data_IF_614592982599
#
_entry.id   IF_614592982599
#
_cell.length_a   1.000
_cell.length_b   1.000
_cell.length_c   1.000
_cell.angle_alpha   90.00
_cell.angle_beta   90.00
_cell.angle_gamma   90.00
#
_symmetry.space_group_name_H-M   'P 1'
#
loop_
_entity.id
_entity.type
_entity.pdbx_description
1 polymer ?
#
# COMPACT_ATOMS: atom_id res chain seq x y z
N UNK A 1 -62.04 20.37 45.12
CA UNK A 1 -62.78 21.65 44.93
C UNK A 1 -62.89 22.10 43.66
N UNK A 2 -63.97 22.03 43.04
CA UNK A 2 -64.33 22.81 41.82
C UNK A 2 -64.11 23.98 41.23
N UNK A 3 -63.64 23.96 39.97
CA UNK A 3 -63.96 25.38 39.56
C UNK A 3 -64.12 25.44 38.04
N UNK A 4 -64.95 25.21 37.06
CA UNK A 4 -65.46 25.79 35.61
C UNK A 4 -64.93 27.25 35.04
N UNK A 5 -64.91 27.40 34.11
CA UNK A 5 -64.94 28.03 33.71
C UNK A 5 -64.34 28.35 32.07
N UNK A 6 -64.53 29.21 30.62
CA UNK A 6 -65.29 28.77 29.89
C UNK A 6 -64.69 29.97 28.30
N UNK A 7 -65.22 29.22 27.40
CA UNK A 7 -64.98 29.46 25.92
C UNK A 7 -65.28 30.99 25.95
N UNK A 8 -64.44 31.45 25.13
CA UNK A 8 -64.42 32.69 24.18
C UNK A 8 -63.89 32.28 22.59
N UNK A 9 -64.35 31.98 22.20
CA UNK A 9 -64.03 32.29 20.15
C UNK A 9 -64.02 33.19 20.00
N UNK A 10 -63.02 33.61 19.52
CA UNK A 10 -63.54 34.87 18.41
C UNK A 10 -62.05 34.59 17.13
N UNK A 11 -63.64 34.51 15.92
CA UNK A 11 -63.32 34.28 14.61
C UNK A 11 -62.24 35.24 13.84
N UNK A 12 -61.54 35.56 13.42
CA UNK A 12 -60.66 36.14 12.40
C UNK A 12 -60.46 35.41 10.89
N UNK A 13 -60.79 36.70 10.16
CA UNK A 13 -61.11 36.23 8.61
C UNK A 13 -59.72 35.80 8.16
N UNK A 14 -59.59 34.94 7.36
CA UNK A 14 -58.43 34.95 6.38
C UNK A 14 -58.59 35.24 5.15
N UNK A 15 -57.62 36.24 5.13
CA UNK A 15 -57.81 36.78 3.83
C UNK A 15 -57.18 36.25 3.04
N UNK A 16 -57.17 35.69 2.02
CA UNK A 16 -56.45 34.70 1.03
C UNK A 16 -55.39 35.89 0.26
N UNK A 17 -53.91 35.37 0.39
CA UNK A 17 -53.08 36.17 -0.48
C UNK A 17 -52.73 35.33 -1.54
N UNK A 18 -53.64 35.62 -3.32
CA UNK A 18 -53.36 34.88 -4.27
C UNK A 18 -51.53 35.11 -4.39
N UNK A 19 -50.80 34.16 -4.65
CA UNK A 19 -49.46 34.39 -5.07
C UNK A 19 -49.22 33.29 -5.76
N UNK A 20 -49.56 33.75 -6.75
CA UNK A 20 -49.23 32.50 -8.20
C UNK A 20 -47.58 32.92 -8.13
N UNK A 21 -46.82 31.52 -8.58
CA UNK A 21 -45.28 32.10 -8.07
C UNK A 21 -45.84 31.80 -10.05
N UNK A 22 -44.37 32.47 -10.46
CA UNK A 22 -44.06 32.63 -11.84
C UNK A 22 -42.87 31.57 -11.84
N UNK A 23 -43.55 30.79 -13.04
CA UNK A 23 -42.61 29.74 -13.24
C UNK A 23 -41.02 29.92 -14.01
N UNK A 24 -40.06 30.37 -13.25
CA UNK A 24 -39.00 30.60 -14.07
C UNK A 24 -38.61 28.79 -14.05
N UNK A 25 -38.22 28.40 -15.52
CA UNK A 25 -37.69 27.18 -15.64
C UNK A 25 -36.53 27.58 -15.33
N UNK A 26 -35.77 27.66 -14.29
CA UNK A 26 -34.31 27.46 -14.17
C UNK A 26 -33.90 25.47 -14.81
N UNK A 27 -33.57 25.38 -15.56
CA UNK A 27 -32.83 24.08 -16.29
C UNK A 27 -31.97 23.75 -16.14
N UNK A 28 -32.66 22.67 -14.73
CA UNK A 28 -31.30 22.20 -14.22
C UNK A 28 -30.63 21.45 -14.84
N UNK A 29 -28.96 20.91 -15.00
CA UNK A 29 -28.26 20.70 -16.19
C UNK A 29 -28.24 19.10 -15.31
N UNK A 30 -29.07 17.98 -15.78
CA UNK A 30 -28.71 17.12 -15.90
C UNK A 30 -27.42 16.57 -15.45
N UNK A 31 -27.41 16.18 -14.68
CA UNK A 31 -25.92 15.24 -14.23
C UNK A 31 -25.72 14.63 -14.56
N UNK A 32 -24.76 14.50 -16.07
CA UNK A 32 -24.72 13.59 -17.16
C UNK A 32 -23.45 12.69 -16.12
N UNK A 33 -23.76 12.02 -15.98
CA UNK A 33 -23.48 10.93 -15.02
C UNK A 33 -22.36 10.54 -15.83
N UNK A 34 -21.19 10.81 -15.14
CA UNK A 34 -20.01 10.36 -15.93
C UNK A 34 -19.56 8.64 -15.72
N UNK A 35 -19.82 7.93 -16.77
CA UNK A 35 -20.34 6.87 -17.09
C UNK A 35 -18.53 6.64 -17.63
N UNK A 36 -18.21 5.92 -16.12
CA UNK A 36 -16.81 5.50 -16.36
C UNK A 36 -16.89 3.80 -17.76
N UNK A 37 -16.49 4.49 -18.92
CA UNK A 37 -15.94 3.42 -19.83
C UNK A 37 -16.40 1.78 -19.71
N UNK A 38 -17.29 1.50 -20.08
CA UNK A 38 -17.41 0.04 -19.76
C UNK A 38 -16.23 -0.59 -19.50
N UNK A 39 -15.57 -1.60 -19.02
CA UNK A 39 -15.13 -2.36 -18.25
C UNK A 39 -15.35 -3.11 -19.30
N UNK A 40 -14.66 -3.85 -20.16
CA UNK A 40 -14.65 -5.39 -20.75
C UNK A 40 -14.80 -5.92 -20.21
N UNK A 41 -15.93 -6.78 -19.79
CA UNK A 41 -16.05 -8.15 -19.21
C UNK A 41 -14.56 -8.91 -19.22
N UNK A 42 -14.20 -9.82 -18.27
CA UNK A 42 -12.97 -10.49 -18.36
C UNK A 42 -13.35 -11.70 -18.97
N UNK A 43 -12.57 -12.10 -19.96
CA UNK A 43 -13.18 -13.12 -21.21
C UNK A 43 -13.13 -14.82 -20.14
N UNK A 44 -13.79 -15.10 -20.60
CA UNK A 44 -14.16 -16.36 -20.01
C UNK A 44 -13.34 -17.57 -19.08
N UNK A 45 -12.03 -17.41 -20.72
CA UNK A 45 -11.03 -17.88 -19.94
C UNK A 45 -9.65 -17.30 -19.12
N UNK A 46 -10.15 -16.17 -18.93
CA UNK A 46 -9.30 -15.14 -17.71
C UNK A 46 -9.56 -15.65 -16.74
N UNK A 47 -10.78 -15.59 -16.31
CA UNK A 47 -11.58 -15.88 -15.16
C UNK A 47 -11.03 -17.07 -14.70
N UNK A 48 -11.37 -18.21 -15.58
CA UNK A 48 -11.17 -19.87 -15.39
C UNK A 48 -9.73 -19.64 -14.43
N UNK A 49 -8.60 -19.06 -15.28
CA UNK A 49 -7.70 -19.27 -15.23
C UNK A 49 -6.82 -18.58 -13.39
N UNK A 50 -8.00 -17.45 -13.42
CA UNK A 50 -7.89 -16.96 -12.35
C UNK A 50 -8.18 -17.55 -11.24
N UNK A 51 -9.36 -18.28 -10.77
CA UNK A 51 -9.81 -19.22 -10.28
C UNK A 51 -9.43 -20.39 -10.01
N UNK A 52 -8.48 -20.66 -11.17
CA UNK A 52 -7.71 -22.00 -10.66
C UNK A 52 -6.35 -21.70 -10.13
N UNK A 53 -5.69 -20.56 -10.20
CA UNK A 53 -4.55 -20.36 -9.75
C UNK A 53 -5.43 -19.51 -8.05
N UNK A 54 -5.94 -19.14 -7.63
CA UNK A 54 -6.69 -19.07 -6.52
C UNK A 54 -6.50 -20.50 -5.53
N UNK A 55 -7.19 -21.14 -6.10
CA UNK A 55 -7.39 -22.74 -5.55
C UNK A 55 -6.08 -23.18 -5.17
N UNK A 56 -5.20 -22.88 -6.06
CA UNK A 56 -3.82 -23.32 -5.68
C UNK A 56 -2.80 -22.42 -4.58
N UNK A 57 -3.60 -21.60 -4.42
CA UNK A 57 -2.50 -20.26 -3.66
C UNK A 57 -3.21 -20.51 -2.32
N UNK A 58 -4.57 -20.93 -2.08
CA UNK A 58 -4.80 -21.01 -0.89
C UNK A 58 -4.52 -22.51 -0.45
N UNK A 59 -4.18 -23.22 -1.26
CA UNK A 59 -4.44 -24.72 -0.88
C UNK A 59 -2.52 -24.78 -0.44
N UNK A 60 -1.67 -23.92 -1.22
CA UNK A 60 -0.38 -24.04 -1.06
C UNK A 60 -0.01 -23.47 0.32
N UNK A 61 -0.83 -22.15 1.13
CA UNK A 61 -0.37 -21.22 1.94
C UNK A 61 -0.86 -22.30 3.19
N UNK A 62 -2.24 -23.18 3.10
CA UNK A 62 -2.67 -23.63 4.32
C UNK A 62 -2.33 -24.90 4.78
N UNK A 63 -1.60 -25.81 3.25
CA UNK A 63 -0.25 -26.40 3.69
C UNK A 63 0.95 -26.41 4.62
N UNK A 64 1.20 -25.22 3.57
CA UNK A 64 2.77 -24.70 4.58
C UNK A 64 2.28 -23.61 5.71
N UNK A 65 1.06 -23.69 6.44
CA UNK A 65 0.43 -23.06 7.44
C UNK A 65 0.80 -21.22 7.56
N UNK A 66 0.41 -20.63 5.93
CA UNK A 66 1.17 -19.39 5.72
C UNK A 66 0.23 -18.81 5.63
N UNK A 67 -0.33 -17.46 6.17
CA UNK A 67 -1.62 -16.28 6.28
C UNK A 67 -2.00 -16.04 5.01
N UNK A 68 -2.98 -16.61 4.52
CA UNK A 68 -3.14 -16.27 2.42
C UNK A 68 -2.99 -15.29 2.07
N UNK A 69 -3.10 -14.25 2.92
CA UNK A 69 -2.77 -12.69 2.52
C UNK A 69 -1.38 -12.70 2.27
N UNK A 70 -0.55 -12.69 2.85
CA UNK A 70 0.78 -12.99 3.02
C UNK A 70 1.12 -13.59 1.86
N UNK A 71 0.85 -14.72 1.30
CA UNK A 71 1.43 -15.58 0.34
C UNK A 71 1.30 -15.39 -0.49
N UNK A 72 -0.55 -14.36 -1.22
CA UNK A 72 -0.85 -13.83 -2.20
C UNK A 72 0.25 -12.68 -2.77
N UNK A 73 -0.33 -12.08 -1.29
CA UNK A 73 1.38 -10.33 -1.61
C UNK A 73 2.87 -11.29 -1.81
N UNK A 74 2.97 -12.07 -1.89
CA UNK A 74 4.41 -12.40 -2.13
C UNK A 74 4.53 -13.00 -3.43
N UNK A 75 3.30 -13.81 -3.97
CA UNK A 75 3.53 -14.34 -5.37
C UNK A 75 2.64 -12.86 -6.36
N UNK A 76 2.06 -11.63 -6.07
CA UNK A 76 1.93 -10.60 -6.42
C UNK A 76 3.39 -9.94 -6.78
N UNK A 77 4.20 -9.44 -6.07
CA UNK A 77 5.64 -9.00 -5.98
C UNK A 77 6.84 -9.63 -6.67
N UNK A 78 5.99 -11.11 -7.23
CA UNK A 78 6.99 -11.69 -7.62
C UNK A 78 6.58 -11.49 -9.31
N UNK A 79 5.35 -12.32 -9.85
CA UNK A 79 5.16 -11.99 -10.90
C UNK A 79 3.71 -11.33 -11.25
N UNK A 80 3.32 -10.59 -10.43
CA UNK A 80 1.93 -10.05 -10.53
C UNK A 80 0.95 -11.46 -10.93
N UNK A 81 1.32 -12.45 -10.65
CA UNK A 81 0.53 -13.86 -10.90
C UNK A 81 0.27 -14.39 -12.09
N UNK A 82 1.47 -13.67 -13.01
CA UNK A 82 1.85 -14.08 -14.38
C UNK A 82 2.64 -15.92 -14.41
N UNK A 83 2.04 -16.39 -14.67
CA UNK A 83 2.37 -17.94 -14.67
C UNK A 83 4.06 -18.19 -15.87
N UNK A 84 4.28 -17.29 -16.94
CA UNK A 84 5.02 -17.11 -17.56
C UNK A 84 6.02 -15.49 -17.66
N UNK A 85 6.00 -15.44 -16.56
CA UNK A 85 7.11 -14.34 -15.78
C UNK A 85 8.71 -14.77 -16.22
N UNK A 86 9.25 -14.18 -16.80
CA UNK A 86 10.67 -14.09 -16.77
C UNK A 86 11.48 -13.04 -16.22
N UNK A 87 11.93 -12.96 -15.39
CA UNK A 87 12.97 -12.06 -14.34
C UNK A 87 14.16 -11.35 -15.09
N UNK A 88 14.65 -10.18 -15.22
CA UNK A 88 15.70 -9.76 -15.68
C UNK A 88 16.94 -10.69 -15.35
N UNK A 89 17.78 -10.44 -16.63
CA UNK A 89 19.15 -11.10 -16.39
C UNK A 89 19.73 -10.74 -15.20
N UNK A 90 20.68 -11.69 -14.30
CA UNK A 90 21.14 -11.57 -13.02
C UNK A 90 22.78 -11.68 -13.53
N UNK A 91 23.71 -11.20 -12.85
CA UNK A 91 25.23 -11.11 -13.14
C UNK A 91 25.84 -12.57 -13.41
N UNK A 92 25.21 -14.05 -13.16
CA UNK A 92 25.24 -14.74 -13.26
C UNK A 92 24.89 -15.74 -14.89
N UNK A 93 23.82 -14.53 -15.01
CA UNK A 93 23.43 -15.12 -16.29
C UNK A 93 22.01 -15.81 -16.34
N UNK A 94 21.40 -15.87 -14.84
CA UNK A 94 20.36 -16.44 -14.92
C UNK A 94 19.03 -15.75 -14.84
N UNK A 95 18.08 -16.28 -15.29
CA UNK A 95 16.53 -15.82 -14.59
C UNK A 95 15.60 -16.06 -13.96
N UNK A 96 15.14 -15.29 -13.24
CA UNK A 96 14.18 -15.96 -12.23
C UNK A 96 12.93 -16.07 -13.34
N UNK A 97 12.30 -17.84 -12.92
CA UNK A 97 11.15 -17.98 -13.74
C UNK A 97 9.70 -18.11 -13.37
N UNK A 98 8.90 -17.89 -13.65
CA UNK A 98 7.75 -18.43 -13.81
C UNK A 98 6.32 -17.42 -12.27
N UNK A 99 5.21 -18.14 -11.89
CA UNK A 99 4.76 -17.79 -11.28
C UNK A 99 5.01 -16.74 -10.04
N UNK A 100 6.55 -18.08 -9.39
CA UNK A 100 7.25 -17.50 -7.76
C UNK A 100 8.19 -17.16 -7.88
N UNK A 101 8.93 -16.95 -9.35
CA UNK A 101 9.82 -16.25 -9.96
C UNK A 101 11.44 -17.27 -9.44
N UNK A 102 11.29 -18.42 -9.48
CA UNK A 102 12.21 -19.12 -8.82
C UNK A 102 13.58 -19.12 -9.60
N UNK A 103 14.49 -18.71 -8.98
CA UNK A 103 16.02 -19.24 -9.45
C UNK A 103 15.82 -20.33 -10.01
N UNK A 104 17.03 -20.73 -11.28
CA UNK A 104 17.23 -21.90 -11.80
C UNK A 104 17.77 -22.52 -10.85
N UNK A 105 19.12 -22.50 -10.30
CA UNK A 105 19.15 -23.07 -8.91
C UNK A 105 18.56 -23.71 -7.54
N UNK A 106 17.70 -22.30 -7.27
CA UNK A 106 17.06 -22.88 -6.31
C UNK A 106 15.78 -23.82 -6.36
N UNK A 107 15.37 -23.54 -7.65
CA UNK A 107 14.43 -24.68 -8.63
C UNK A 107 15.07 -26.17 -8.36
N UNK A 108 15.99 -26.24 -9.07
CA UNK A 108 16.60 -27.16 -8.92
C UNK A 108 16.83 -28.30 -7.22
N UNK A 109 18.01 -27.44 -6.48
CA UNK A 109 17.69 -27.80 -5.16
C UNK A 109 16.22 -27.94 -4.15
N UNK A 110 15.34 -27.48 -5.04
CA UNK A 110 14.47 -28.30 -4.23
C UNK A 110 12.91 -29.09 -5.17
N UNK A 111 13.85 -29.64 -6.11
CA UNK A 111 13.38 -30.38 -6.92
C UNK A 111 11.97 -30.17 -7.74
N UNK A 112 11.68 -28.67 -7.93
CA UNK A 112 11.32 -28.08 -9.05
C UNK A 112 11.37 -28.50 -10.47
N UNK A 113 10.66 -28.85 -10.79
CA UNK A 113 10.94 -29.94 -12.45
C UNK A 113 10.10 -28.24 -13.76
N UNK A 114 9.16 -27.41 -13.31
CA UNK A 114 9.30 -26.93 -14.12
C UNK A 114 8.15 -25.70 -13.73
N UNK A 115 9.39 -24.71 -13.22
CA UNK A 115 8.88 -23.47 -12.65
C UNK A 115 8.04 -22.65 -13.35
N UNK A 116 7.58 -23.05 -14.69
CA UNK A 116 6.59 -21.86 -15.37
C UNK A 116 5.35 -22.82 -15.30
N UNK A 117 5.43 -24.04 -14.37
CA UNK A 117 3.75 -24.81 -13.69
C UNK A 117 3.53 -24.05 -12.54
N UNK A 118 2.46 -23.21 -12.23
CA UNK A 118 2.03 -22.61 -11.24
C UNK A 118 1.48 -24.08 -10.01
N UNK A 119 1.02 -25.27 -10.39
CA UNK A 119 0.81 -26.29 -9.68
C UNK A 119 1.95 -26.93 -9.19
N UNK A 120 3.01 -26.64 -9.44
CA UNK A 120 4.60 -27.31 -9.19
C UNK A 120 5.02 -25.85 -8.60
N UNK A 121 5.07 -24.47 -8.61
CA UNK A 121 5.99 -23.92 -8.37
C UNK A 121 5.25 -23.00 -6.89
N UNK A 122 4.17 -22.88 -6.88
CA UNK A 122 3.07 -22.24 -5.66
C UNK A 122 3.69 -23.34 -4.30
N UNK A 123 3.17 -24.44 -4.60
CA UNK A 123 3.35 -25.44 -3.31
C UNK A 123 5.17 -25.29 -3.29
N UNK A 124 5.68 -25.26 -3.82
CA UNK A 124 7.75 -24.90 -3.68
C UNK A 124 7.53 -23.50 -2.70
N UNK A 125 7.20 -22.47 -3.05
CA UNK A 125 7.11 -21.62 -3.19
C UNK A 125 6.61 -21.27 -1.60
N UNK A 126 5.11 -21.68 -1.10
CA UNK A 126 4.96 -21.87 0.37
C UNK A 126 5.97 -22.45 0.91
N UNK A 127 6.10 -23.47 0.77
CA UNK A 127 7.50 -24.49 1.39
C UNK A 127 8.58 -24.35 1.77
N UNK A 128 8.82 -23.34 0.39
CA UNK A 128 10.47 -22.39 0.56
C UNK A 128 10.09 -21.51 2.00
N UNK A 129 9.11 -20.68 1.58
CA UNK A 129 8.83 -19.30 2.63
C UNK A 129 8.37 -20.23 4.29
N UNK A 130 7.70 -21.41 4.10
CA UNK A 130 7.53 -22.04 5.44
C UNK A 130 8.93 -22.18 6.10
N UNK A 131 9.67 -22.55 5.28
CA UNK A 131 11.38 -23.37 5.90
C UNK A 131 12.29 -21.41 6.10
N UNK A 132 12.05 -20.99 5.65
CA UNK A 132 12.95 -19.59 5.42
C UNK A 132 12.20 -19.01 7.41
N UNK A 133 11.04 -19.01 7.23
CA UNK A 133 10.08 -18.43 8.52
C UNK A 133 10.34 -19.15 9.34
N UNK A 134 10.65 -20.41 9.77
CA UNK A 134 11.40 -21.38 11.06
C UNK A 134 12.49 -20.98 11.04
N UNK A 135 13.44 -20.76 10.07
CA UNK A 135 15.02 -20.37 9.96
C UNK A 135 15.15 -19.31 10.77
N UNK A 136 14.32 -17.92 10.72
CA UNK A 136 14.43 -16.58 10.57
C UNK A 136 13.76 -16.03 12.35
N UNK A 137 12.39 -17.19 12.34
CA UNK A 137 11.52 -16.69 12.76
C UNK A 137 10.30 -15.83 13.01
N UNK A 138 10.43 -14.91 11.84
CA UNK A 138 8.98 -14.74 11.55
C UNK A 138 8.73 -14.52 9.82
N UNK A 139 7.73 -14.20 9.64
CA UNK A 139 7.31 -13.50 7.93
C UNK A 139 7.78 -12.51 7.14
N UNK A 140 8.62 -11.33 8.27
CA UNK A 140 9.10 -10.48 7.19
C UNK A 140 10.38 -10.58 7.22
N UNK A 141 10.99 -11.39 7.74
CA UNK A 141 12.62 -11.68 7.39
C UNK A 141 12.50 -12.68 6.57
N UNK A 142 11.38 -14.17 6.02
CA UNK A 142 11.14 -14.84 5.97
C UNK A 142 10.66 -13.93 4.46
N UNK A 143 9.83 -13.39 3.87
CA UNK A 143 10.15 -12.35 3.26
C UNK A 143 11.18 -11.61 2.23
N UNK A 144 12.13 -11.46 3.15
CA UNK A 144 13.76 -10.38 2.81
C UNK A 144 14.46 -11.81 2.49
N UNK A 145 14.61 -12.88 2.52
CA UNK A 145 15.28 -13.72 2.63
C UNK A 145 14.96 -15.10 1.09
N UNK A 146 13.35 -14.76 1.15
CA UNK A 146 12.91 -15.62 0.07
C UNK A 146 13.67 -13.92 -1.24
N UNK A 147 13.58 -12.74 -1.01
CA UNK A 147 14.04 -12.08 -2.36
C UNK A 147 15.50 -11.91 -2.51
N UNK A 148 16.49 -11.71 -1.27
CA UNK A 148 17.51 -11.65 -1.47
C UNK A 148 18.44 -12.53 -0.96
N UNK A 149 18.02 -14.05 -0.37
CA UNK A 149 18.71 -15.36 -0.06
C UNK A 149 19.11 -15.05 1.37
N UNK A 150 18.83 -16.38 1.86
CA UNK A 150 18.79 -16.03 3.36
C UNK A 150 20.32 -15.95 4.05
N UNK A 151 21.46 -16.53 3.56
CA UNK A 151 22.97 -16.29 3.72
C UNK A 151 22.96 -14.57 4.40
N UNK A 152 22.46 -13.28 3.04
CA UNK A 152 22.11 -11.93 3.11
C UNK A 152 21.48 -11.81 4.27
N UNK A 153 20.50 -12.16 4.87
CA UNK A 153 19.85 -11.65 5.92
C UNK A 153 20.43 -12.52 6.87
N UNK A 154 21.10 -13.41 7.34
CA UNK A 154 21.91 -13.88 7.94
C UNK A 154 22.83 -12.99 8.31
N UNK A 155 23.58 -12.15 7.60
CA UNK A 155 24.70 -11.45 7.44
C UNK A 155 24.24 -10.10 8.03
N UNK A 156 23.16 -9.68 7.79
CA UNK A 156 22.60 -8.18 7.83
C UNK A 156 21.98 -8.67 9.51
N UNK A 157 21.65 -9.57 9.70
CA UNK A 157 21.34 -9.50 11.25
C UNK A 157 22.49 -9.63 12.21
N UNK A 158 23.36 -10.36 11.73
CA UNK A 158 24.96 -10.33 12.49
C UNK A 158 25.78 -8.83 12.51
N UNK A 159 25.05 -7.87 11.62
CA UNK A 159 25.79 -6.77 11.79
C UNK A 159 26.97 -6.86 10.32
N UNK A 160 27.37 -7.95 9.89
CA UNK A 160 28.39 -8.03 9.05
C UNK A 160 28.41 -7.88 7.69
N UNK A 161 26.70 -7.50 7.23
CA UNK A 161 26.60 -7.49 5.62
C UNK A 161 25.16 -6.51 5.27
N UNK A 162 25.19 -5.68 4.39
CA UNK A 162 24.11 -5.05 4.15
C UNK A 162 22.73 -5.38 3.60
N UNK A 163 21.47 -4.77 4.13
CA UNK A 163 20.29 -5.04 3.17
C UNK A 163 19.96 -4.27 2.22
N UNK A 164 19.87 -4.45 0.98
CA UNK A 164 19.17 -3.54 -0.41
C UNK A 164 18.24 -3.27 0.17
N UNK A 165 18.14 -2.15 -0.43
CA UNK A 165 16.58 -1.21 -0.60
C UNK A 165 15.52 -1.54 -1.45
N UNK A 166 16.28 -2.36 -2.45
CA UNK A 166 14.85 -3.26 -3.26
C UNK A 166 14.49 -4.43 -2.15
N UNK A 167 15.00 -5.15 -1.17
CA UNK A 167 14.53 -6.19 -0.10
C UNK A 167 14.36 -5.75 0.73
N UNK A 168 14.02 -4.00 1.39
CA UNK A 168 13.18 -3.31 2.36
C UNK A 168 11.80 -2.73 1.71
N UNK A 169 12.06 -2.55 0.27
CA UNK A 169 10.55 -2.35 -0.39
C UNK A 169 9.89 -3.52 -0.43
N UNK A 170 10.32 -4.56 -0.90
CA UNK A 170 9.91 -6.07 -1.12
C UNK A 170 9.12 -6.43 0.48
N UNK A 171 9.82 -6.57 1.20
CA UNK A 171 9.20 -6.84 3.06
C UNK A 171 8.41 -5.67 3.05
N UNK A 172 8.37 -4.51 3.01
CA UNK A 172 7.50 -3.42 3.29
C UNK A 172 6.32 -3.23 2.28
N UNK A 173 6.45 -3.98 1.28
CA UNK A 173 4.86 -3.83 0.00
C UNK A 173 4.51 -5.18 0.82
N UNK A 174 4.84 -6.10 1.08
CA UNK A 174 4.00 -7.44 1.66
C UNK A 174 3.82 -7.47 2.62
N UNK A 175 4.35 -6.93 4.06
CA UNK A 175 4.08 -6.65 5.00
C UNK A 175 3.60 -5.63 6.24
N UNK A 176 3.63 -4.45 5.23
CA UNK A 176 3.38 -3.00 6.03
C UNK A 176 4.12 -2.74 7.17
N UNK A 177 5.41 -3.67 6.95
CA UNK A 177 6.33 -3.13 8.42
C UNK A 177 7.54 -3.47 7.36
N UNK A 178 8.68 -2.31 7.23
CA UNK A 178 10.02 -2.57 7.44
C UNK A 178 10.61 -3.42 8.24
N UNK A 179 11.91 -3.93 7.45
CA UNK A 179 12.49 -5.29 7.89
C UNK A 179 13.08 -4.88 8.93
N UNK A 180 13.58 -3.87 9.32
CA UNK A 180 13.73 -3.50 10.85
C UNK A 180 13.03 -3.55 12.10
N UNK A 181 11.48 -3.00 12.05
CA UNK A 181 10.81 -3.93 12.20
C UNK A 181 10.68 -5.29 12.94
N UNK A 182 10.63 -6.22 11.84
CA UNK A 182 10.63 -7.46 11.95
C UNK A 182 12.32 -8.03 12.41
N UNK A 183 13.08 -7.46 12.09
CA UNK A 183 14.24 -7.68 12.91
C UNK A 183 14.06 -7.57 14.50
N UNK A 184 13.66 -6.63 14.92
CA UNK A 184 13.36 -6.27 16.08
C UNK A 184 12.33 -7.08 17.12
N UNK A 185 11.30 -7.68 16.43
CA UNK A 185 9.85 -8.18 16.73
C UNK A 185 10.61 -10.01 17.29
N UNK A 186 12.11 -9.95 16.31
CA UNK A 186 12.23 -11.34 17.01
C UNK A 186 11.56 -12.63 16.61
N UNK A 187 11.66 -13.93 17.17
CA UNK A 187 11.16 -14.68 16.69
C UNK A 187 9.20 -14.84 16.95
N UNK A 188 9.15 -14.26 17.95
CA UNK A 188 7.50 -13.57 18.51
C UNK A 188 7.04 -12.79 17.48
N UNK A 189 7.72 -12.28 16.70
CA UNK A 189 7.13 -11.03 16.32
C UNK A 189 5.88 -11.31 15.32
N UNK A 190 4.79 -11.04 15.80
CA UNK A 190 2.98 -10.83 15.35
C UNK A 190 3.08 -9.76 14.43
N UNK A 191 3.14 -10.50 13.05
CA UNK A 191 2.73 -9.13 12.03
C UNK A 191 1.80 -8.24 12.14
N UNK A 192 2.13 -6.70 11.38
CA UNK A 192 0.86 -5.98 11.64
C UNK A 192 -0.55 -6.95 11.39
N UNK A 193 -1.52 -6.54 12.31
CA UNK A 193 -3.03 -7.35 12.15
C UNK A 193 -3.29 -8.31 11.04
N UNK A 194 -3.44 -9.30 10.19
CA UNK A 194 -4.09 -8.99 9.06
C UNK A 194 -5.64 -8.71 8.64
N UNK A 195 -5.79 -8.22 7.99
CA UNK A 195 -7.13 -7.29 7.85
C UNK A 195 -8.44 -8.78 7.89
N UNK A 196 -9.44 -8.12 8.21
CA UNK A 196 -10.43 -9.49 7.83
C UNK A 196 -10.19 -10.50 6.51
N UNK A 197 -10.77 -11.40 7.24
CA UNK A 197 -10.56 -13.02 6.05
C UNK A 197 -10.99 -12.13 4.69
N UNK A 198 -10.19 -12.24 4.02
CA UNK A 198 -10.03 -12.35 2.48
C UNK A 198 -10.17 -13.01 1.70
N UNK A 199 -11.25 -13.35 0.42
CA UNK A 199 -10.74 -14.19 -0.38
C UNK A 199 -10.24 -14.01 -1.21
N UNK A 200 -9.54 -15.13 -2.10
CA UNK A 200 -8.13 -15.32 -2.61
C UNK A 200 -8.60 -14.16 -3.70
N UNK A 201 -10.04 -14.48 -4.71
CA UNK A 201 -10.10 -13.78 -5.44
C UNK A 201 -10.34 -12.25 -5.34
N UNK A 202 -11.06 -11.14 -4.03
CA UNK A 202 -11.16 -10.51 -3.75
C UNK A 202 -9.65 -9.54 -3.32
N UNK A 203 -8.67 -10.99 -3.02
CA UNK A 203 -7.31 -10.14 -2.75
C UNK A 203 -6.43 -9.79 -4.03
N UNK A 204 -6.40 -10.98 -5.06
CA UNK A 204 -5.88 -10.61 -6.52
C UNK A 204 -6.92 -9.17 -6.89
N UNK A 205 -8.13 -9.10 -6.73
CA UNK A 205 -9.13 -7.93 -7.90
C UNK A 205 -8.32 -6.34 -7.03
N UNK A 206 -8.29 -6.58 -5.33
CA UNK A 206 -7.64 -5.57 -4.69
C UNK A 206 -6.26 -5.24 -5.10
N UNK A 207 -5.52 -6.06 -4.95
CA UNK A 207 -3.87 -6.23 -5.98
C UNK A 207 -3.88 -5.56 -6.88
N UNK A 208 -4.76 -5.83 -7.94
CA UNK A 208 -4.73 -5.41 -9.58
C UNK A 208 -4.94 -3.45 -9.60
N UNK A 209 -6.17 -3.40 -8.76
CA UNK A 209 -6.44 -1.94 -8.36
C UNK A 209 -5.21 -1.05 -7.50
N UNK A 210 -4.98 -1.87 -6.74
CA UNK A 210 -4.21 -1.09 -5.44
C UNK A 210 -2.50 -2.24 -5.28
N UNK A 211 -1.49 -1.75 -6.35
CA UNK A 211 -0.53 -3.02 -6.39
C UNK A 211 0.53 -2.74 -4.96
N UNK A 212 -0.12 -1.88 -4.61
CA UNK A 212 0.50 -1.71 -2.69
C UNK A 212 -0.50 -0.95 -1.67
N UNK A 213 -1.45 -1.74 -1.50
CA UNK A 213 -2.52 -1.88 -0.72
C UNK A 213 -2.27 -0.84 0.74
N UNK A 214 -1.16 -1.05 0.98
CA UNK A 214 -0.52 -0.32 2.30
C UNK A 214 -0.12 1.20 2.03
N UNK A 215 0.08 1.31 0.20
CA UNK A 215 0.62 2.74 0.10
C UNK A 215 -0.84 3.23 -0.08
N UNK A 216 -1.91 2.63 -0.72
CA UNK A 216 -3.66 2.99 -0.64
C UNK A 216 -3.97 3.13 0.63
N UNK A 217 -3.70 2.85 1.57
CA UNK A 217 -4.20 3.44 2.92
C UNK A 217 -3.51 4.52 3.14
N UNK A 218 -2.43 4.65 3.26
CA UNK A 218 -1.27 5.95 3.07
C UNK A 218 -2.33 6.97 2.20
N UNK A 219 -2.30 6.79 1.12
CA UNK A 219 -2.89 7.66 0.15
C UNK A 219 -3.92 8.50 0.36
N UNK A 220 -4.71 7.41 1.58
CA UNK A 220 -6.59 8.18 1.86
C UNK A 220 -5.94 9.23 2.37
N UNK A 221 -5.16 8.84 3.92
CA UNK A 221 -4.11 9.70 5.21
C UNK A 221 -3.64 11.50 4.06
N UNK A 222 -3.00 11.12 3.15
CA UNK A 222 -2.34 11.99 2.27
C UNK A 222 -3.16 13.02 1.62
N UNK A 223 -4.18 12.81 1.12
CA UNK A 223 -5.19 13.94 0.27
C UNK A 223 -5.96 14.83 1.18
N UNK A 224 -6.28 14.63 2.79
CA UNK A 224 -6.51 14.92 3.91
C UNK A 224 -5.62 16.06 4.83
N UNK A 225 -4.07 15.56 4.31
CA UNK A 225 -3.09 16.68 4.81
C UNK A 225 -2.62 17.58 3.75
N UNK A 226 -3.07 17.45 2.38
CA UNK A 226 -2.97 18.08 1.35
C UNK A 226 -2.87 19.84 1.34
N UNK A 227 -3.87 20.44 2.43
CA UNK A 227 -4.35 21.61 2.71
C UNK A 227 -2.72 22.73 3.46
N UNK A 228 -2.13 22.13 3.46
CA UNK A 228 -1.03 22.88 4.70
C UNK A 228 0.10 24.02 4.02
N UNK A 229 0.03 24.92 4.11
CA UNK A 229 0.92 25.93 3.15
C UNK A 229 2.77 25.53 3.54
N UNK A 230 2.96 25.03 4.23
CA UNK A 230 4.18 24.45 4.42
C UNK A 230 4.60 22.66 4.29
N UNK A 231 5.40 22.49 4.20
CA UNK A 231 5.89 21.17 4.32
C UNK A 231 7.16 20.94 4.62
N UNK A 232 7.39 19.96 5.54
CA UNK A 232 8.86 19.10 5.87
C UNK A 232 8.85 17.76 4.73
N UNK A 233 9.73 17.95 3.59
CA UNK A 233 9.88 16.66 3.13
C UNK A 233 10.90 15.75 3.61
N UNK A 234 10.13 14.59 3.68
CA UNK A 234 11.09 13.07 4.63
C UNK A 234 11.81 12.01 3.16
N UNK A 235 10.63 12.21 2.55
CA UNK A 235 11.50 11.35 1.05
C UNK A 235 10.87 11.78 -0.36
N UNK A 236 11.80 11.70 -1.24
CA UNK A 236 11.30 12.33 -2.72
C UNK A 236 11.90 11.25 -3.39
N UNK A 237 11.60 10.83 -4.68
CA UNK A 237 12.00 10.45 -6.08
C UNK A 237 10.80 10.29 -7.06
N UNK A 238 11.19 9.35 -8.26
CA UNK A 238 10.68 9.43 -9.31
C UNK A 238 9.60 8.03 -9.65
N UNK A 239 9.73 7.52 -8.43
CA UNK A 239 8.98 5.95 -8.35
C UNK A 239 7.98 6.50 -6.85
N UNK A 240 6.64 6.08 -6.98
CA UNK A 240 5.57 6.69 -5.98
C UNK A 240 6.14 5.40 -4.82
N UNK A 241 5.53 4.36 -5.26
CA UNK A 241 6.13 3.43 -3.89
C UNK A 241 7.31 3.32 -3.10
N UNK A 242 8.33 3.44 -3.58
CA UNK A 242 9.58 3.88 -3.48
C UNK A 242 9.68 5.13 -2.53
N UNK A 243 9.29 6.25 -2.86
CA UNK A 243 8.88 7.46 -2.30
C UNK A 243 8.12 7.41 -0.89
N UNK A 244 7.38 6.38 -1.11
CA UNK A 244 6.35 6.17 0.35
C UNK A 244 7.26 5.12 1.21
N UNK A 245 7.80 4.06 0.83
CA UNK A 245 8.66 3.01 1.39
C UNK A 245 9.61 3.89 2.20
N UNK A 246 10.39 4.69 1.30
CA UNK A 246 11.37 6.17 1.98
C UNK A 246 10.49 6.49 3.34
N UNK A 247 9.56 7.41 3.20
CA UNK A 247 8.96 7.41 4.01
C UNK A 247 8.36 6.93 5.35
N UNK A 248 7.90 5.73 5.37
CA UNK A 248 7.45 4.64 6.37
C UNK A 248 8.71 4.18 6.96
N UNK A 249 9.84 4.14 6.17
CA UNK A 249 11.13 3.87 7.32
C UNK A 249 11.82 5.23 8.35
N UNK A 250 11.50 6.38 7.36
CA UNK A 250 11.74 7.73 8.11
C UNK A 250 10.60 7.81 9.45
N UNK A 251 9.55 7.65 9.29
CA UNK A 251 8.13 8.04 10.51
C UNK A 251 8.55 6.66 11.56
N UNK A 252 8.86 5.78 11.37
CA UNK A 252 9.39 4.61 12.04
C UNK A 252 10.91 4.93 13.10
N UNK A 253 11.67 5.45 12.34
CA UNK A 253 12.57 5.90 13.15
C UNK A 253 12.53 7.50 13.94
N UNK A 254 11.43 7.87 13.47
CA UNK A 254 11.35 9.22 13.61
C UNK A 254 9.95 9.44 14.70
N UNK A 255 9.80 8.28 14.84
CA UNK A 255 7.86 8.30 15.75
C UNK A 255 8.23 9.03 17.09
N UNK A 256 8.65 9.19 17.76
CA UNK A 256 8.82 10.05 18.81
C UNK A 256 8.93 11.22 18.47
N UNK A 257 9.69 12.27 17.34
CA UNK A 257 9.50 13.39 16.83
C UNK A 257 8.16 13.70 16.08
N UNK A 258 8.16 12.94 14.74
CA UNK A 258 7.19 13.35 14.08
C UNK A 258 5.39 13.50 14.68
N UNK A 259 6.10 12.24 15.70
CA UNK A 259 4.26 11.87 16.23
C UNK A 259 3.40 11.76 15.38
N UNK A 260 1.83 11.59 15.42
CA UNK A 260 0.82 11.56 14.49
C UNK A 260 0.46 12.09 13.36
N UNK A 261 1.46 12.88 12.94
CA UNK A 261 1.07 13.86 11.43
C UNK A 261 1.17 13.03 10.63
N UNK A 262 0.37 13.40 9.78
CA UNK A 262 -0.50 12.59 8.57
C UNK A 262 0.40 13.34 7.58
N UNK A 263 1.19 12.61 6.25
CA UNK A 263 1.96 12.95 5.42
C UNK A 263 1.00 13.55 4.12
N UNK A 264 2.09 14.53 3.74
CA UNK A 264 1.02 15.02 2.55
C UNK A 264 1.87 14.10 0.71
N UNK A 265 1.39 13.42 -0.04
CA UNK A 265 1.82 13.37 -1.28
C UNK A 265 1.87 13.98 -2.42
N UNK A 266 2.71 15.04 -2.79
CA UNK A 266 2.67 15.68 -3.89
C UNK A 266 3.57 15.07 -4.83
N UNK A 267 3.21 15.28 -6.46
CA UNK A 267 3.39 14.99 -7.18
C UNK A 267 3.79 16.47 -8.43
N UNK A 268 4.88 16.32 -9.17
CA UNK A 268 5.71 17.86 -9.88
C UNK A 268 6.28 17.00 -11.33
N UNK A 269 6.47 17.46 -12.25
CA UNK A 269 7.21 17.43 -13.63
C UNK A 269 7.97 18.33 -13.18
N UNK A 270 9.48 17.71 -13.39
CA UNK A 270 10.70 18.38 -12.92
C UNK A 270 11.15 18.81 -14.78
N UNK A 271 10.59 19.61 -15.21
CA UNK A 271 10.84 19.70 -16.97
C UNK A 271 12.59 19.58 -17.04
N UNK A 272 13.19 20.15 -16.40
CA UNK A 272 14.73 19.66 -16.52
C UNK A 272 15.66 18.45 -16.51
N UNK A 273 14.23 17.43 -16.07
CA UNK A 273 14.91 15.85 -16.49
C UNK A 273 13.93 15.46 -16.39
N UNK A 274 12.87 15.53 -17.88
CA UNK A 274 12.53 15.09 -18.76
C UNK A 274 10.61 15.24 -18.05
N UNK A 275 10.20 14.48 -18.80
CA UNK A 275 8.20 14.42 -18.32
C UNK A 275 8.08 13.48 -17.30
N UNK A 276 8.74 12.33 -16.54
CA UNK A 276 8.70 12.05 -15.63
C UNK A 276 8.03 12.41 -13.88
N UNK A 277 6.69 12.21 -13.85
CA UNK A 277 6.58 12.62 -12.02
C UNK A 277 7.73 12.09 -11.17
N UNK A 278 7.85 13.37 -10.68
CA UNK A 278 8.80 13.51 -9.30
C UNK A 278 7.84 13.32 -8.11
N UNK A 279 7.40 12.23 -7.18
CA UNK A 279 7.05 12.12 -5.70
C UNK A 279 7.90 12.81 -4.84
N UNK A 280 7.15 13.39 -3.84
CA UNK A 280 7.88 13.88 -2.51
C UNK A 280 6.50 13.62 -1.26
N UNK A 281 7.15 13.18 -0.33
CA UNK A 281 6.04 12.93 0.78
C UNK A 281 6.78 13.69 1.80
N UNK A 282 6.03 14.88 2.49
CA UNK A 282 5.80 15.90 3.50
C UNK A 282 5.35 15.96 4.25
N UNK A 283 5.39 15.82 5.13
CA UNK A 283 4.78 16.12 6.80
C UNK A 283 4.47 17.99 6.91
N UNK A 284 3.06 18.30 6.72
CA UNK A 284 2.22 19.27 7.13
C UNK A 284 2.33 20.73 7.80
N UNK A 285 2.72 21.53 7.89
CA UNK A 285 2.79 22.72 8.36
C UNK A 285 1.92 23.73 8.36
N UNK A 286 1.46 24.29 9.40
CA UNK A 286 0.79 25.90 8.53
C UNK A 286 1.43 27.20 8.51
N UNK A 287 2.27 27.28 9.41
CA UNK A 287 3.38 27.92 9.38
C UNK A 287 5.04 27.99 8.81
N UNK A 288 5.89 28.48 8.75
CA UNK A 288 7.18 28.17 8.35
C UNK A 288 8.04 27.80 8.85
N UNK A 289 7.58 28.90 10.41
CA UNK A 289 8.15 28.47 11.69
C UNK A 289 8.41 26.86 12.32
N UNK A 290 6.52 27.05 12.62
CA UNK A 290 6.27 25.05 12.91
C UNK A 290 6.98 24.10 11.65
N UNK A 291 7.25 24.16 10.57
CA UNK A 291 8.24 23.47 9.40
C UNK A 291 9.37 23.70 9.91
N UNK A 292 10.19 24.51 10.19
CA UNK A 292 11.69 24.62 10.45
C UNK A 292 11.86 24.06 12.10
N UNK A 293 10.88 24.45 12.85
CA UNK A 293 11.38 23.54 14.55
C UNK A 293 10.83 22.28 14.11
N UNK A 294 9.69 21.56 13.34
CA UNK A 294 9.62 20.26 13.14
C UNK A 294 10.93 19.94 12.65
N UNK A 295 11.94 20.42 11.25
CA UNK A 295 12.67 19.77 10.29
C UNK A 295 14.18 19.86 11.21
N UNK A 296 14.28 21.00 12.73
CA UNK A 296 15.51 20.94 13.25
C UNK A 296 15.01 19.96 14.29
N UNK A 297 13.68 19.36 15.12
CA UNK A 297 13.77 18.20 15.56
C UNK A 297 14.27 17.00 15.46
N UNK A 298 13.82 16.90 14.01
CA UNK A 298 14.24 15.62 12.91
C UNK A 298 15.68 15.59 12.91
N UNK A 299 16.42 16.48 12.35
CA UNK A 299 18.27 16.74 12.15
C UNK A 299 18.47 16.27 13.78
N UNK A 300 17.88 16.84 14.71
CA UNK A 300 18.90 16.14 16.20
C UNK A 300 18.80 15.07 16.55
N UNK A 301 17.62 14.32 15.59
CA UNK A 301 17.26 12.81 15.87
C UNK A 301 17.90 12.22 14.56
N UNK A 302 19.01 12.76 13.83
CA UNK A 302 19.79 12.37 12.95
C UNK A 302 18.79 11.65 11.63
N UNK A 303 17.71 12.85 11.44
CA UNK A 303 17.05 12.31 10.30
C UNK A 303 16.99 13.41 9.05
N UNK A 304 16.98 13.33 8.23
CA UNK A 304 16.97 13.64 6.96
C UNK A 304 15.61 14.70 6.59
N UNK A 305 15.59 16.13 6.57
CA UNK A 305 14.64 16.99 6.12
C UNK A 305 14.49 18.50 5.27
N UNK A 306 13.71 18.53 4.47
CA UNK A 306 13.79 19.72 3.49
C UNK A 306 12.33 20.46 4.25
N UNK A 307 12.27 21.79 4.53
CA UNK A 307 11.36 22.99 4.44
C UNK A 307 11.25 23.51 3.03
N UNK A 308 10.01 23.09 2.78
CA UNK A 308 9.53 23.59 1.52
C UNK A 308 7.78 24.44 1.75
N UNK A 309 7.22 25.26 0.93
CA UNK A 309 6.12 25.65 0.55
C UNK A 309 5.34 24.74 -0.56
N UNK A 310 4.05 24.76 -0.61
CA UNK A 310 3.10 23.61 -0.49
C UNK A 310 2.67 24.72 -1.90
N UNK A 311 3.19 24.01 -2.92
CA UNK A 311 2.63 25.45 -4.54
C UNK A 311 0.87 24.50 -4.42
N UNK A 312 -0.26 25.60 -4.97
CA UNK A 312 -1.15 25.34 -4.73
C UNK A 312 -2.48 25.70 -3.79
N UNK A 313 -1.74 26.18 -2.61
CA UNK A 313 -2.50 26.74 -1.60
C UNK A 313 -2.77 28.24 -1.18
N UNK A 314 -3.48 28.86 -2.12
CA UNK A 314 -3.43 30.03 -2.18
C UNK A 314 -4.36 30.40 -0.38
N UNK A 315 -3.54 30.81 0.42
CA UNK A 315 -4.18 31.22 1.67
C UNK A 315 -4.88 32.56 1.43
#
# INVERSE_FOLDING_TARGET
MRIIAALLLSATQAQAWDSSPAKTNVAVPSVEELAMPPQKPPDAHESDTRESICLIIEAAARDANLPLEFFARVIWQESRFQTDAVGPVTRSGDRAQGIAQFMPGTANERGLLNPFNPVQALPKSAEFLNELRNQLGNLGLAAAAYNAGPRRVQEWLAGTGGMPDQTRNYVFAITGATVETWAKAGATGKGPPSGPPTSCRDLMALLKRAPNPFVAELEQHVELAAAKIWGVQLAAGFDRNRALAMYSRAVTRLSAVIGERDPSLLSSVMRSRGTRAFYQVRIGADTRTEADDLCNRIRKAAGACFVLKNRGVSG
#
